data_IF_099402442426
#
_entry.id   IF_099402442426
#
_cell.length_a   1.000
_cell.length_b   1.000
_cell.length_c   1.000
_cell.angle_alpha   90.00
_cell.angle_beta   90.00
_cell.angle_gamma   90.00
#
_symmetry.space_group_name_H-M   'P 1'
#
loop_
_entity.id
_entity.type
_entity.pdbx_description
1 polymer ?
#
# COMPACT_ATOMS: atom_id res chain seq x y z
N UNK A 1 -21.10 8.87 -40.05
CA UNK A 1 -21.70 7.55 -39.54
C UNK A 1 -20.50 6.60 -38.57
N UNK A 2 -20.08 6.05 -38.57
CA UNK A 2 -19.01 4.94 -39.07
C UNK A 2 -17.60 5.68 -37.78
N UNK A 3 -17.19 6.63 -38.01
CA UNK A 3 -16.67 7.67 -37.28
C UNK A 3 -16.78 7.80 -36.29
N UNK A 4 -18.23 8.43 -35.70
CA UNK A 4 -19.10 8.20 -34.50
C UNK A 4 -19.00 7.72 -33.74
N UNK A 5 -19.42 6.27 -34.16
CA UNK A 5 -19.57 4.74 -33.38
C UNK A 5 -18.41 4.63 -33.13
N UNK A 6 -17.40 4.44 -33.56
CA UNK A 6 -16.05 4.48 -33.50
C UNK A 6 -15.30 5.20 -32.48
N UNK A 7 -15.66 6.49 -32.33
CA UNK A 7 -15.36 7.34 -31.41
C UNK A 7 -16.04 7.16 -29.36
N UNK A 8 -17.31 6.62 -30.19
CA UNK A 8 -18.25 5.80 -28.64
C UNK A 8 -17.47 4.87 -27.99
N UNK A 9 -17.52 3.43 -28.79
CA UNK A 9 -16.72 2.80 -28.36
C UNK A 9 -15.34 3.01 -27.90
N UNK A 10 -14.43 3.94 -28.37
CA UNK A 10 -13.27 3.99 -27.93
C UNK A 10 -13.14 4.69 -26.09
N UNK A 11 -14.47 5.65 -26.17
CA UNK A 11 -14.40 6.43 -24.58
C UNK A 11 -15.00 5.31 -23.64
N UNK A 12 -16.43 4.34 -24.21
CA UNK A 12 -16.59 3.03 -23.58
C UNK A 12 -15.11 2.47 -22.61
N UNK A 13 -14.47 2.11 -23.86
CA UNK A 13 -13.14 1.55 -23.84
C UNK A 13 -12.27 2.05 -22.52
N UNK A 14 -11.79 3.25 -22.98
CA UNK A 14 -11.44 3.63 -21.73
C UNK A 14 -11.82 4.03 -20.49
N UNK A 15 -13.41 4.41 -20.30
CA UNK A 15 -13.58 4.81 -19.06
C UNK A 15 -13.73 3.28 -18.42
N UNK A 16 -14.34 1.96 -18.87
CA UNK A 16 -14.05 0.61 -18.83
C UNK A 16 -12.79 0.40 -17.94
N UNK A 17 -11.45 0.90 -18.47
CA UNK A 17 -9.74 0.48 -18.41
C UNK A 17 -9.93 1.61 -17.11
N UNK A 18 -10.47 2.77 -17.07
CA UNK A 18 -10.05 3.36 -15.35
C UNK A 18 -10.74 2.70 -14.54
N UNK A 19 -12.22 2.30 -14.86
CA UNK A 19 -13.03 1.81 -13.70
C UNK A 19 -12.39 0.24 -13.02
N UNK A 20 -11.95 -0.46 -14.14
CA UNK A 20 -11.33 -1.48 -13.75
C UNK A 20 -9.81 -1.59 -13.36
N UNK A 21 -9.03 -0.32 -13.35
CA UNK A 21 -7.42 0.10 -13.02
C UNK A 21 -7.74 0.42 -11.51
N UNK A 22 -9.10 1.53 -11.35
CA UNK A 22 -9.63 1.92 -9.87
C UNK A 22 -10.04 0.90 -8.98
N UNK A 23 -10.64 0.15 -9.51
CA UNK A 23 -11.13 -0.99 -8.97
C UNK A 23 -9.99 -2.00 -8.13
N UNK A 24 -8.73 -1.88 -8.70
CA UNK A 24 -7.85 -2.44 -8.62
C UNK A 24 -6.88 -1.90 -7.36
N UNK A 25 -6.87 -0.96 -7.80
CA UNK A 25 -6.15 -0.32 -6.62
C UNK A 25 -7.17 0.15 -5.58
N UNK A 26 -7.99 0.27 -4.96
CA UNK A 26 -9.34 0.22 -4.02
C UNK A 26 -10.15 -1.67 -3.88
N UNK A 27 -9.79 -2.04 -4.35
CA UNK A 27 -10.10 -3.78 -3.74
C UNK A 27 -9.06 -4.25 -2.70
N UNK A 28 -9.44 -5.30 -2.20
CA UNK A 28 -8.56 -5.89 -0.95
C UNK A 28 -7.87 -7.26 -1.69
N UNK A 29 -6.55 -7.23 -1.88
CA UNK A 29 -5.46 -8.29 -1.81
C UNK A 29 -5.56 -9.06 -0.73
N UNK A 30 -4.85 -10.23 -0.87
CA UNK A 30 -4.03 -11.04 0.38
C UNK A 30 -3.04 -11.37 -0.09
N UNK A 31 -1.82 -11.63 0.66
CA UNK A 31 -0.66 -12.11 0.76
C UNK A 31 -0.38 -13.04 1.67
N UNK A 32 -0.34 -14.62 1.70
CA UNK A 32 0.71 -15.15 2.45
C UNK A 32 1.88 -15.09 2.76
N UNK A 33 2.47 -14.49 3.77
CA UNK A 33 3.76 -13.96 3.68
C UNK A 33 4.90 -14.36 4.93
N UNK A 34 5.99 -14.44 5.39
CA UNK A 34 6.70 -14.24 7.04
C UNK A 34 6.97 -12.71 7.24
N UNK A 35 6.62 -12.17 8.31
CA UNK A 35 6.87 -11.16 8.70
C UNK A 35 8.71 -11.14 9.41
N UNK A 36 9.14 -10.08 8.60
CA UNK A 36 10.81 -9.90 8.80
C UNK A 36 11.03 -9.14 10.17
N UNK A 37 10.37 -7.76 9.92
CA UNK A 37 10.96 -6.74 10.98
C UNK A 37 9.61 -5.53 10.83
N UNK A 38 9.45 -4.92 11.52
CA UNK A 38 8.77 -3.65 11.14
C UNK A 38 9.20 -2.16 11.51
N UNK A 39 9.06 -1.49 11.10
CA UNK A 39 9.45 -0.07 11.11
C UNK A 39 8.98 1.16 10.91
N UNK A 40 9.23 2.16 11.67
CA UNK A 40 8.07 3.69 11.82
C UNK A 40 9.45 4.69 10.89
N UNK A 41 8.90 5.65 10.02
CA UNK A 41 9.55 6.38 9.45
C UNK A 41 8.37 7.63 9.67
N UNK A 42 9.13 9.31 10.26
CA UNK A 42 8.66 10.22 9.97
C UNK A 42 8.35 10.64 8.31
N UNK A 43 7.69 11.02 8.09
CA UNK A 43 7.22 11.63 6.81
C UNK A 43 6.16 12.51 6.85
N UNK A 44 6.46 13.95 5.50
CA UNK A 44 5.71 14.71 5.31
C UNK A 44 4.93 14.78 4.02
N UNK A 45 4.45 15.63 3.05
CA UNK A 45 3.97 15.54 1.95
C UNK A 45 4.83 15.12 0.95
N UNK A 46 6.32 15.54 1.13
CA UNK A 46 6.98 15.03 0.15
C UNK A 46 8.05 13.74 0.36
N UNK A 47 7.42 13.01 1.72
CA UNK A 47 8.09 11.89 1.43
C UNK A 47 8.70 11.58 3.35
N UNK A 48 9.92 10.91 3.22
CA UNK A 48 10.80 10.57 4.76
C UNK A 48 11.40 12.02 4.87
N UNK A 49 10.78 12.73 5.93
CA UNK A 49 11.73 13.04 6.69
C UNK A 49 12.84 13.08 7.08
N UNK A 50 14.07 13.77 6.21
CA UNK A 50 15.94 13.14 6.53
C UNK A 50 16.63 14.28 6.30
N UNK A 51 18.24 14.26 5.98
CA UNK A 51 18.93 15.42 6.11
C UNK A 51 18.81 16.00 4.03
N UNK A 52 18.60 15.15 3.50
CA UNK A 52 17.97 15.70 1.87
C UNK A 52 16.82 16.13 1.88
N UNK A 53 15.47 15.38 2.75
CA UNK A 53 14.39 16.14 2.79
C UNK A 53 13.94 16.74 4.38
N UNK A 54 13.94 18.18 4.70
CA UNK A 54 14.27 18.56 5.96
C UNK A 54 12.43 18.76 5.86
N UNK A 55 11.67 18.62 7.49
CA UNK A 55 10.43 18.50 7.25
C UNK A 55 10.02 20.31 6.92
N UNK A 56 9.08 19.99 5.68
CA UNK A 56 8.48 21.89 5.58
C UNK A 56 6.99 21.54 5.71
N UNK A 57 6.69 21.06 6.86
CA UNK A 57 5.16 20.91 7.33
C UNK A 57 4.85 20.20 8.02
N UNK A 58 3.73 19.64 8.54
CA UNK A 58 2.94 18.79 9.72
C UNK A 58 3.66 17.43 9.24
N UNK A 59 4.37 16.37 9.96
CA UNK A 59 5.00 15.57 9.74
C UNK A 59 4.10 14.11 10.63
N UNK A 60 4.15 13.28 9.55
CA UNK A 60 3.08 11.86 10.63
C UNK A 60 4.25 10.44 10.66
N UNK A 61 3.66 10.28 11.76
CA UNK A 61 4.69 8.89 11.78
C UNK A 61 3.91 7.59 11.07
N UNK A 62 4.93 6.95 10.02
CA UNK A 62 4.45 5.76 9.31
C UNK A 62 4.29 4.56 9.55
N UNK A 63 3.94 3.51 9.74
CA UNK A 63 4.88 2.27 9.87
C UNK A 63 4.86 1.58 8.83
N UNK A 64 5.74 1.13 8.74
CA UNK A 64 6.28 -0.12 8.06
C UNK A 64 6.49 -1.66 8.03
N UNK A 65 5.74 -2.65 7.33
CA UNK A 65 5.58 -4.04 7.93
C UNK A 65 6.69 -4.84 6.77
N UNK A 66 7.87 -5.23 7.20
CA UNK A 66 8.52 -5.98 6.22
C UNK A 66 8.75 -7.01 6.24
N UNK A 67 8.40 -7.86 5.00
CA UNK A 67 7.72 -9.12 4.94
C UNK A 67 8.64 -10.22 3.46
N UNK A 68 8.74 -11.28 3.84
CA UNK A 68 9.63 -11.99 2.88
C UNK A 68 8.22 -12.90 2.46
N UNK A 69 7.92 -13.60 1.43
CA UNK A 69 7.18 -14.44 0.63
C UNK A 69 8.52 -15.64 1.03
N UNK A 70 7.38 -16.74 1.39
CA UNK A 70 7.37 -18.34 1.91
C UNK A 70 8.85 -18.94 0.84
N UNK A 71 7.58 -18.71 -0.52
CA UNK A 71 8.35 -19.88 -1.27
C UNK A 71 9.77 -18.92 -2.35
N UNK A 72 9.22 -17.37 -2.78
CA UNK A 72 10.09 -17.43 -3.66
C UNK A 72 11.30 -15.95 -3.29
N UNK A 73 11.00 -16.21 -1.52
CA UNK A 73 11.89 -14.89 -1.09
C UNK A 73 12.00 -13.56 -1.30
N UNK A 74 11.06 -13.23 -1.93
CA UNK A 74 10.76 -12.10 -2.39
C UNK A 74 10.42 -11.01 -1.29
N UNK A 75 10.73 -9.77 -0.61
CA UNK A 75 10.70 -8.83 -0.11
C UNK A 75 9.66 -7.80 -0.85
N UNK A 76 8.84 -7.92 0.25
CA UNK A 76 7.92 -6.83 -0.04
C UNK A 76 7.82 -5.84 1.54
N UNK A 77 7.63 -4.41 1.37
CA UNK A 77 7.69 -3.33 2.76
C UNK A 77 5.68 -2.73 2.40
N UNK A 78 5.20 -3.32 3.33
CA UNK A 78 3.94 -2.94 3.14
C UNK A 78 3.89 -1.43 3.90
N UNK A 79 3.07 -0.54 3.96
CA UNK A 79 3.23 0.70 4.20
C UNK A 79 1.91 0.86 4.52
N UNK A 80 1.84 0.88 6.15
CA UNK A 80 0.45 0.87 7.07
C UNK A 80 0.06 2.10 7.78
N UNK A 81 -0.75 2.87 7.24
CA UNK A 81 -1.34 4.24 7.50
C UNK A 81 -3.33 3.79 7.66
N UNK A 82 -3.15 4.95 9.12
CA UNK A 82 -4.71 4.65 9.06
C UNK A 82 -5.52 5.78 7.78
N UNK A 83 -6.38 5.19 7.29
CA UNK A 83 -7.31 6.12 6.04
C UNK A 83 -7.94 6.81 6.52
N UNK A 84 -8.22 6.49 8.24
CA UNK A 84 -9.10 7.79 8.76
C UNK A 84 -10.67 7.21 8.27
N UNK A 85 -10.59 9.31 7.62
CA UNK A 85 -11.76 9.42 6.91
C UNK A 85 -11.35 9.99 5.70
N UNK A 86 -10.54 9.57 4.65
CA UNK A 86 -9.81 9.52 3.51
C UNK A 86 -10.20 8.96 2.82
N UNK A 87 -9.99 8.95 1.03
CA UNK A 87 -10.50 8.18 0.26
C UNK A 87 -9.31 7.33 0.33
N UNK A 88 -9.16 5.70 0.12
CA UNK A 88 -10.88 5.06 -0.16
C UNK A 88 -11.03 5.17 0.92
N UNK A 89 -12.29 5.06 1.53
CA UNK A 89 -13.04 5.12 2.98
C UNK A 89 -12.95 3.75 3.51
N UNK A 90 -11.62 3.25 3.78
CA UNK A 90 -11.45 2.15 4.25
C UNK A 90 -12.20 2.47 6.11
N UNK A 91 -12.12 2.95 6.88
CA UNK A 91 -11.91 3.39 8.39
C UNK A 91 -11.40 3.09 9.21
N UNK A 92 -9.76 2.60 8.42
CA UNK A 92 -8.86 2.49 9.58
C UNK A 92 -8.35 3.13 10.75
N UNK A 93 -8.27 2.82 11.67
CA UNK A 93 -7.82 3.70 12.98
C UNK A 93 -6.60 2.60 13.34
N UNK A 94 -6.84 1.81 13.52
CA UNK A 94 -5.62 0.72 14.44
C UNK A 94 -4.24 0.43 13.75
N UNK A 95 -3.79 1.38 13.04
CA UNK A 95 -2.29 1.05 12.91
C UNK A 95 -1.29 0.42 13.58
N UNK A 96 -0.98 1.20 15.03
CA UNK A 96 -0.38 0.88 16.29
C UNK A 96 -0.79 -0.64 16.63
N UNK A 97 -1.96 -0.83 16.51
CA UNK A 97 -2.04 -2.44 17.43
C UNK A 97 -1.45 -2.95 15.31
N UNK A 98 -1.94 -2.72 14.72
CA UNK A 98 -1.51 -4.01 13.15
C UNK A 98 0.25 -4.15 13.41
N UNK A 99 0.66 -2.75 13.83
CA UNK A 99 2.06 -2.63 14.10
C UNK A 99 2.63 -3.93 15.47
N UNK A 100 2.25 -3.78 16.25
CA UNK A 100 2.33 -3.94 17.52
C UNK A 100 1.75 -5.68 16.84
N UNK A 101 1.41 -6.50 16.46
CA UNK A 101 0.52 -7.51 16.06
C UNK A 101 2.24 -7.92 14.94
N UNK A 102 2.31 -7.29 14.14
CA UNK A 102 2.88 -7.24 12.77
C UNK A 102 4.51 -7.58 13.82
N UNK A 103 4.95 -6.84 15.00
CA UNK A 103 6.33 -6.88 15.65
C UNK A 103 6.59 -8.19 16.52
N UNK A 104 5.33 -8.98 16.95
CA UNK A 104 4.72 -10.06 17.32
C UNK A 104 5.42 -11.45 16.60
N UNK A 105 4.84 -11.24 15.29
CA UNK A 105 4.72 -12.17 14.48
C UNK A 105 6.55 -12.24 14.15
N UNK A 106 7.38 -11.14 13.69
CA UNK A 106 8.78 -10.77 13.28
C UNK A 106 9.71 -11.73 14.18
N UNK A 107 9.37 -12.17 15.58
CA UNK A 107 9.91 -13.20 16.44
C UNK A 107 10.13 -14.56 15.88
N UNK A 108 9.23 -14.98 15.25
CA UNK A 108 9.42 -16.41 14.66
C UNK A 108 9.52 -16.52 13.16
N UNK A 109 10.52 -16.65 12.57
CA UNK A 109 11.00 -16.74 11.37
C UNK A 109 10.24 -17.68 10.72
N UNK A 110 9.41 -19.08 10.97
CA UNK A 110 8.56 -19.79 10.33
C UNK A 110 7.18 -19.39 10.42
N UNK A 111 6.76 -18.09 11.18
CA UNK A 111 5.59 -17.78 11.42
C UNK A 111 5.29 -17.12 10.54
N UNK A 112 3.99 -17.78 9.77
CA UNK A 112 2.89 -17.07 8.51
C UNK A 112 1.86 -16.27 8.58
N UNK A 113 1.93 -14.76 7.98
CA UNK A 113 1.01 -13.85 8.32
C UNK A 113 0.05 -13.87 6.66
N UNK A 114 -1.43 -13.68 7.43
CA UNK A 114 -1.91 -13.60 5.77
C UNK A 114 -2.07 -11.90 5.83
N UNK A 115 -1.71 -11.20 4.95
CA UNK A 115 -1.64 -9.68 5.04
C UNK A 115 -2.71 -9.54 3.95
N UNK A 116 -3.11 -8.40 4.85
CA UNK A 116 -4.59 -7.65 3.35
C UNK A 116 -3.64 -6.33 3.35
N UNK A 117 -3.55 -6.23 1.84
CA UNK A 117 -3.30 -5.13 0.94
C UNK A 117 -4.43 -4.49 -0.11
N UNK A 118 -3.77 -3.21 -0.23
CA UNK A 118 -4.65 -2.20 -1.43
C UNK A 118 -3.62 -1.40 -1.94
N UNK A 119 -4.18 -1.03 -3.36
CA UNK A 119 -3.06 -0.57 -4.15
C UNK A 119 -2.65 -0.92 -4.82
N UNK A 120 -1.25 0.08 -5.58
CA UNK A 120 -0.40 -0.32 -6.79
C UNK A 120 1.34 -0.33 -6.10
N UNK A 121 1.77 -1.62 -6.31
CA UNK A 121 3.32 -1.61 -6.21
C UNK A 121 3.97 -1.75 -7.35
N UNK A 122 4.20 -0.46 -7.46
CA UNK A 122 5.21 0.07 -8.84
C UNK A 122 6.89 0.56 -7.98
N UNK A 123 8.06 -0.43 -8.23
CA UNK A 123 9.00 -0.58 -7.10
C UNK A 123 9.70 0.78 -7.62
N UNK A 124 9.77 1.33 -8.99
CA UNK A 124 10.93 2.68 -8.96
C UNK A 124 9.94 3.70 -8.60
N UNK A 125 9.12 3.62 -8.24
CA UNK A 125 7.95 4.91 -7.73
C UNK A 125 7.43 4.85 -6.50
N UNK A 126 8.10 3.44 -5.75
CA UNK A 126 7.85 3.35 -4.13
C UNK A 126 9.42 3.30 -3.57
N UNK A 127 9.59 4.84 -3.96
CA UNK A 127 11.25 5.69 -2.61
C UNK A 127 10.45 5.53 -1.50
#
# INVERSE_FOLDING_TARGET
MKWLKRSIWLVVFVALGIGALSLYYVLPRHDVVMITGVEVKRMDADGVVNAENPADGPTRDVYFINTEDPDTKKVVVYRNEDTAWSFPWYFKFDSADIQAKAQGYSRDAQQLALIRYYGWRITILSM
#
